data_IF_643847724090
#
_entry.id   IF_643847724090
#
_cell.length_a   1.000
_cell.length_b   1.000
_cell.length_c   1.000
_cell.angle_alpha   90.00
_cell.angle_beta   90.00
_cell.angle_gamma   90.00
#
_symmetry.space_group_name_H-M   'P 1'
#
loop_
_entity.id
_entity.type
_entity.pdbx_description
1 polymer ?
#
# COMPACT_ATOMS: atom_id res chain seq x y z
N UNK A 1 10.60 -15.36 -8.77
CA UNK A 1 9.18 -16.17 -8.68
C UNK A 1 7.78 -15.60 -9.27
N UNK A 2 7.49 -16.47 -9.32
CA UNK A 2 5.85 -16.19 -9.84
C UNK A 2 4.27 -16.85 -8.76
N UNK A 3 3.63 -16.48 -8.47
CA UNK A 3 2.35 -16.89 -7.05
C UNK A 3 1.18 -17.06 -8.55
N UNK A 4 0.99 -18.48 -7.63
CA UNK A 4 -0.07 -18.76 -7.83
C UNK A 4 -1.10 -18.84 -6.96
N UNK A 5 -2.10 -17.99 -7.12
CA UNK A 5 -3.21 -18.37 -6.18
C UNK A 5 -3.75 -18.93 -5.37
N UNK A 6 -3.86 -19.86 -6.48
CA UNK A 6 -5.26 -21.15 -6.31
C UNK A 6 -4.22 -22.40 -5.12
N UNK A 7 -2.65 -22.09 -4.73
CA UNK A 7 -1.83 -22.62 -4.14
C UNK A 7 -1.37 -21.93 -2.61
N UNK A 8 -1.41 -21.10 -3.02
CA UNK A 8 -0.67 -19.57 -2.12
C UNK A 8 -1.61 -19.60 -0.62
N UNK A 9 -1.09 -19.90 0.20
CA UNK A 9 -1.82 -19.82 1.96
C UNK A 9 -1.26 -19.00 2.57
N UNK A 10 0.17 -18.09 2.63
CA UNK A 10 0.83 -17.84 3.41
C UNK A 10 0.51 -15.84 2.92
N UNK A 11 0.03 -15.35 3.98
CA UNK A 11 -0.85 -13.98 3.77
C UNK A 11 0.38 -12.94 3.59
N UNK A 12 1.91 -13.13 3.47
CA UNK A 12 2.59 -12.04 3.20
C UNK A 12 4.05 -12.78 2.44
N UNK A 13 4.78 -12.06 2.12
CA UNK A 13 5.97 -12.13 1.32
C UNK A 13 7.00 -11.46 1.01
N UNK A 14 7.99 -11.53 1.27
CA UNK A 14 9.24 -10.69 0.90
C UNK A 14 9.74 -11.20 -0.30
N UNK A 15 9.58 -10.41 -0.91
CA UNK A 15 9.81 -10.25 -2.98
C UNK A 15 11.66 -9.88 -2.85
N UNK A 16 12.83 -10.52 -2.32
CA UNK A 16 13.64 -9.97 -2.29
C UNK A 16 14.17 -9.59 -3.84
N UNK A 17 14.30 -10.63 -4.70
CA UNK A 17 14.50 -10.76 -6.27
C UNK A 17 14.08 -9.92 -7.02
N UNK A 18 13.20 -8.57 -6.51
CA UNK A 18 12.59 -7.17 -7.09
C UNK A 18 13.78 -6.70 -6.56
N UNK A 19 15.19 -6.41 -5.96
CA UNK A 19 15.68 -5.90 -5.39
C UNK A 19 17.21 -6.02 -6.57
N UNK A 20 17.03 -7.15 -7.44
CA UNK A 20 17.96 -7.41 -8.58
C UNK A 20 17.22 -6.84 -9.80
N UNK A 21 16.00 -5.80 -9.54
CA UNK A 21 15.13 -5.20 -10.63
C UNK A 21 16.22 -3.47 -11.12
N UNK A 22 17.29 -3.72 -11.63
CA UNK A 22 18.14 -2.24 -11.62
C UNK A 22 17.31 -0.96 -12.10
N UNK A 23 16.20 -1.29 -13.14
CA UNK A 23 15.43 -0.39 -13.94
C UNK A 23 14.33 0.27 -12.93
N UNK A 24 14.07 -0.49 -12.13
CA UNK A 24 13.09 -0.06 -11.25
C UNK A 24 13.24 0.30 -9.59
N UNK A 25 15.04 -0.18 -9.14
CA UNK A 25 15.64 0.32 -8.30
C UNK A 25 16.18 1.59 -8.83
N UNK A 26 16.52 1.79 -9.96
CA UNK A 26 16.64 3.73 -10.32
C UNK A 26 15.85 4.32 -10.32
N UNK A 27 14.64 3.92 -10.51
CA UNK A 27 13.35 4.68 -10.73
C UNK A 27 12.67 5.16 -9.58
N UNK A 28 13.06 4.09 -8.23
CA UNK A 28 12.40 4.49 -7.34
C UNK A 28 13.38 5.17 -6.56
N UNK A 29 14.59 5.19 -6.58
CA UNK A 29 15.98 6.15 -6.36
C UNK A 29 15.71 7.53 -6.53
N UNK A 30 15.36 7.77 -7.78
CA UNK A 30 14.92 8.99 -8.65
C UNK A 30 13.67 9.23 -7.45
N UNK A 31 12.89 8.89 -7.47
CA UNK A 31 11.74 9.57 -6.51
C UNK A 31 11.90 10.29 -5.11
N UNK A 32 12.96 8.55 -4.60
CA UNK A 32 13.54 9.56 -3.37
C UNK A 32 14.84 10.74 -3.36
N UNK A 33 15.35 10.67 -4.25
CA UNK A 33 16.59 12.18 -4.39
C UNK A 33 16.07 12.82 -4.28
N UNK A 34 14.31 12.85 -5.30
CA UNK A 34 13.48 14.53 -5.93
C UNK A 34 13.24 14.38 -4.54
N UNK A 35 12.39 13.44 -3.62
CA UNK A 35 12.45 13.77 -1.87
C UNK A 35 13.33 14.86 -1.30
N UNK A 36 14.35 13.96 -0.91
CA UNK A 36 15.65 14.39 -0.38
C UNK A 36 15.93 16.43 -1.38
N UNK A 37 16.07 16.38 -1.89
CA UNK A 37 16.35 17.53 -2.95
C UNK A 37 15.45 18.92 -2.30
N UNK A 38 14.24 18.39 -2.24
CA UNK A 38 12.84 19.14 -1.71
C UNK A 38 12.23 18.94 -0.38
N UNK A 39 13.34 18.59 0.33
CA UNK A 39 13.24 18.59 1.98
C UNK A 39 13.03 19.81 2.27
N UNK A 40 11.85 20.19 1.87
CA UNK A 40 11.59 22.42 2.20
C UNK A 40 11.12 21.87 3.22
N UNK A 41 11.13 23.64 4.18
CA UNK A 41 10.20 23.87 4.99
C UNK A 41 8.78 23.25 5.11
N UNK A 42 8.36 23.32 3.99
CA UNK A 42 6.95 22.52 3.42
C UNK A 42 7.08 21.51 4.55
N UNK A 43 7.82 20.82 4.18
CA UNK A 43 8.05 18.52 4.56
C UNK A 43 7.82 19.22 6.32
N UNK A 44 8.70 19.98 7.11
CA UNK A 44 9.09 19.68 8.19
C UNK A 44 7.52 20.76 8.99
N UNK A 45 7.12 21.15 8.34
CA UNK A 45 5.84 22.10 8.71
C UNK A 45 4.55 21.31 8.83
N UNK A 46 4.92 19.92 8.49
CA UNK A 46 3.62 19.19 7.70
C UNK A 46 4.27 18.35 9.22
N UNK A 47 4.94 17.90 9.56
CA UNK A 47 5.47 16.64 10.49
C UNK A 47 5.16 17.25 12.07
N UNK A 48 3.89 16.21 12.38
CA UNK A 48 4.27 16.48 13.82
C UNK A 48 5.18 15.54 14.47
N UNK A 49 6.35 15.55 15.50
CA UNK A 49 6.53 14.62 16.24
C UNK A 49 5.52 14.11 17.34
N UNK A 50 5.31 12.88 17.57
CA UNK A 50 4.88 12.32 18.68
C UNK A 50 6.32 11.65 19.21
N UNK A 51 6.45 11.49 20.29
CA UNK A 51 7.14 11.12 21.21
C UNK A 51 7.21 10.07 21.81
N UNK A 52 5.66 9.22 21.73
CA UNK A 52 5.13 7.97 21.75
C UNK A 52 5.07 7.42 20.31
N UNK A 53 5.67 7.36 19.43
CA UNK A 53 5.70 7.01 18.26
C UNK A 53 6.02 5.52 18.04
N UNK A 54 6.85 4.94 18.87
CA UNK A 54 7.34 3.66 18.98
C UNK A 54 6.32 2.88 19.76
N UNK A 55 5.95 3.31 20.77
CA UNK A 55 4.75 2.44 21.59
C UNK A 55 3.16 2.37 20.44
N UNK A 56 2.96 3.67 19.73
CA UNK A 56 1.72 3.47 19.36
C UNK A 56 1.96 2.46 18.08
N UNK A 57 3.09 1.31 18.05
CA UNK A 57 3.02 0.33 17.00
C UNK A 57 3.71 -0.81 17.79
N UNK A 58 3.73 -0.84 19.26
CA UNK A 58 4.05 -2.13 20.08
C UNK A 58 2.73 -3.02 20.07
N UNK A 59 2.99 -4.23 20.63
CA UNK A 59 1.80 -5.51 20.35
C UNK A 59 1.08 -5.03 21.90
N UNK A 60 1.19 -4.38 22.44
CA UNK A 60 0.33 -3.19 23.48
C UNK A 60 -0.66 -2.85 23.13
N UNK A 61 -0.27 -1.81 22.13
CA UNK A 61 -1.22 -0.90 21.45
C UNK A 61 -2.14 -2.38 20.46
N UNK A 62 -1.94 -2.68 19.84
CA UNK A 62 -2.68 -4.00 18.73
C UNK A 62 -3.77 -4.82 20.28
N UNK A 63 -3.32 -4.89 21.10
CA UNK A 63 -3.80 -5.81 22.42
C UNK A 63 -5.26 -5.13 22.52
N UNK A 64 -4.83 -3.68 22.80
CA UNK A 64 -5.96 -2.73 23.34
C UNK A 64 -7.32 -2.41 22.03
N UNK A 65 -6.72 -2.33 21.15
CA UNK A 65 -7.40 -2.46 20.16
C UNK A 65 -7.90 -3.22 19.56
N UNK A 66 -8.00 -4.70 19.62
CA UNK A 66 -8.33 -6.29 19.57
C UNK A 66 -9.48 -6.16 20.72
N UNK A 67 -8.55 -5.97 21.91
CA UNK A 67 -9.57 -6.00 23.31
C UNK A 67 -11.35 -4.86 23.34
N UNK A 68 -10.88 -4.28 22.60
CA UNK A 68 -12.23 -2.79 22.22
C UNK A 68 -12.47 -3.41 21.09
N UNK A 69 -12.43 -3.99 20.38
CA UNK A 69 -13.20 -4.42 19.14
C UNK A 69 -13.10 -3.30 18.10
N UNK A 70 -12.31 -2.32 17.99
CA UNK A 70 -11.57 -1.35 17.40
C UNK A 70 -11.09 -1.74 16.09
N UNK A 71 -11.92 -1.37 14.71
CA UNK A 71 -11.21 -1.78 13.45
C UNK A 71 -10.53 -0.97 12.72
N UNK A 72 -9.25 -0.67 12.74
CA UNK A 72 -8.94 0.75 12.18
C UNK A 72 -8.70 0.50 10.54
N UNK A 73 -9.05 1.21 9.93
CA UNK A 73 -9.41 0.58 8.33
C UNK A 73 -8.11 2.18 7.72
N UNK A 74 -7.72 2.25 8.24
CA UNK A 74 -6.23 2.52 8.01
C UNK A 74 -6.48 4.61 7.45
N UNK A 75 -5.30 5.48 7.30
CA UNK A 75 -5.10 6.70 7.14
C UNK A 75 -6.33 7.52 6.36
N UNK A 76 -6.71 6.40 5.53
CA UNK A 76 -7.88 7.82 4.86
C UNK A 76 -9.33 7.59 5.60
N UNK A 77 -9.11 7.02 6.97
CA UNK A 77 -10.64 6.99 7.71
C UNK A 77 -10.27 7.42 9.17
N UNK A 78 -8.60 7.50 9.33
CA UNK A 78 -8.60 8.06 10.95
C UNK A 78 -7.14 8.48 10.55
N UNK A 79 -6.94 9.28 11.16
CA UNK A 79 -6.07 10.40 10.47
C UNK A 79 -4.77 10.07 11.87
N UNK A 80 -4.93 10.38 12.94
CA UNK A 80 -4.22 10.00 14.15
C UNK A 80 -3.82 9.23 14.52
N UNK A 81 -3.78 7.81 13.79
CA UNK A 81 -2.76 6.95 13.49
C UNK A 81 -1.71 6.90 12.82
N UNK A 82 -0.86 8.21 12.29
CA UNK A 82 -0.08 8.29 11.52
C UNK A 82 0.51 9.55 11.84
N UNK A 83 1.63 10.09 11.59
CA UNK A 83 1.90 11.07 11.48
C UNK A 83 3.00 11.36 10.51
N UNK A 84 3.07 10.22 9.59
CA UNK A 84 3.83 10.29 7.92
C UNK A 84 3.39 10.70 7.41
N UNK A 85 3.98 11.60 5.89
CA UNK A 85 3.48 12.82 5.53
C UNK A 85 3.58 12.05 4.32
N UNK A 86 1.90 11.90 3.40
CA UNK A 86 1.38 11.61 2.39
C UNK A 86 1.91 12.39 0.98
N UNK A 87 2.00 12.00 0.02
CA UNK A 87 2.36 12.26 -1.17
C UNK A 87 1.23 12.59 -2.48
N UNK A 88 0.91 13.15 -3.11
CA UNK A 88 -0.19 13.43 -4.16
C UNK A 88 -1.21 12.43 -3.93
N UNK A 89 -1.75 12.47 -2.45
CA UNK A 89 -2.90 11.69 -2.24
C UNK A 89 -4.09 12.66 -2.04
N UNK A 90 -4.83 13.05 -2.95
CA UNK A 90 -5.99 14.07 -3.40
C UNK A 90 -6.94 13.85 -2.45
N UNK A 91 -7.73 12.61 -1.68
CA UNK A 91 -8.20 12.62 -0.56
C UNK A 91 -7.50 12.82 0.68
N UNK A 92 -6.34 13.08 1.07
CA UNK A 92 -5.92 13.55 2.12
C UNK A 92 -5.47 15.12 2.02
N UNK A 93 -6.39 15.92 3.04
CA UNK A 93 -6.15 16.97 2.96
C UNK A 93 -4.66 18.06 3.36
N UNK A 94 -3.95 16.86 4.11
CA UNK A 94 -2.66 17.23 4.07
C UNK A 94 -1.57 16.61 3.51
N UNK A 95 -1.70 16.12 2.50
CA UNK A 95 -1.12 15.69 1.58
C UNK A 95 -0.03 16.59 0.67
N UNK A 96 0.77 16.71 0.38
CA UNK A 96 1.91 17.58 0.02
C UNK A 96 1.51 17.14 -1.62
N UNK A 97 1.10 18.49 -2.23
CA UNK A 97 1.00 17.91 -4.01
C UNK A 97 2.17 18.78 -4.64
N UNK A 98 2.65 17.94 -5.97
CA UNK A 98 3.95 18.62 -6.37
C UNK A 98 3.94 17.18 -7.47
N UNK A 99 3.80 18.50 -8.51
CA UNK A 99 3.44 17.93 -10.04
C UNK A 99 4.89 17.02 -10.45
N UNK A 100 5.96 17.38 -10.07
CA UNK A 100 7.29 17.02 -10.60
C UNK A 100 7.46 16.01 -10.12
N UNK A 101 7.53 15.75 -8.87
CA UNK A 101 7.25 14.05 -7.79
C UNK A 101 6.14 13.41 -8.83
N UNK A 102 5.50 14.11 -9.19
CA UNK A 102 4.02 13.31 -9.66
C UNK A 102 4.73 12.71 -10.98
N UNK A 103 4.72 13.35 -12.06
CA UNK A 103 5.74 12.79 -13.38
C UNK A 103 7.21 12.04 -13.08
N UNK A 104 8.18 12.30 -12.34
CA UNK A 104 8.84 10.88 -11.30
C UNK A 104 8.11 9.74 -10.83
N UNK A 105 7.36 9.70 -10.58
CA UNK A 105 6.46 9.01 -9.65
C UNK A 105 5.75 8.36 -10.75
N UNK A 106 5.44 8.82 -11.99
CA UNK A 106 4.45 8.11 -13.46
C UNK A 106 5.17 6.78 -13.81
N UNK A 107 6.58 7.20 -13.86
CA UNK A 107 7.43 6.32 -14.82
C UNK A 107 8.06 4.92 -13.64
N UNK A 108 7.63 5.18 -12.40
CA UNK A 108 7.92 3.93 -11.41
C UNK A 108 6.86 3.25 -11.34
N UNK A 109 5.51 3.83 -11.13
CA UNK A 109 4.05 3.25 -11.24
C UNK A 109 3.45 2.41 -12.32
N UNK A 110 4.43 2.89 -13.67
CA UNK A 110 4.25 1.92 -14.77
C UNK A 110 5.46 0.47 -14.78
N UNK A 111 6.82 0.33 -14.15
CA UNK A 111 7.32 -0.41 -14.17
C UNK A 111 6.90 -1.19 -13.09
N UNK A 112 6.47 -0.50 -11.96
CA UNK A 112 6.01 -1.67 -10.94
C UNK A 112 4.51 -2.37 -11.53
N UNK A 113 3.38 -1.54 -12.13
CA UNK A 113 2.18 -2.39 -12.86
C UNK A 113 3.11 -3.60 -13.96
N UNK A 114 3.89 -3.21 -14.52
CA UNK A 114 4.33 -4.25 -15.39
C UNK A 114 4.75 -5.39 -14.54
N UNK A 115 5.85 -5.10 -13.77
CA UNK A 115 6.12 -6.56 -13.12
C UNK A 115 5.13 -7.31 -12.45
N UNK A 116 4.41 -6.45 -11.61
CA UNK A 116 3.48 -7.32 -10.87
C UNK A 116 2.36 -7.94 -11.77
N UNK A 117 1.92 -7.44 -12.87
CA UNK A 117 0.69 -8.19 -14.12
C UNK A 117 1.72 -9.53 -14.28
N UNK A 118 3.44 -9.48 -14.44
CA UNK A 118 3.63 -10.66 -14.63
C UNK A 118 4.27 -11.52 -13.45
N UNK A 119 4.15 -10.82 -11.90
CA UNK A 119 4.33 -11.64 -11.21
C UNK A 119 2.68 -12.66 -10.69
N UNK A 120 1.91 -12.32 -10.82
CA UNK A 120 0.61 -13.00 -10.90
C UNK A 120 0.28 -13.54 -12.56
N UNK A 121 0.21 -15.62 -11.92
CA UNK A 121 -0.21 -15.87 -13.16
C UNK A 121 -1.82 -16.33 -13.05
N UNK A 122 -2.65 -16.83 -14.20
CA UNK A 122 -4.19 -17.45 -13.98
C UNK A 122 -4.48 -16.66 -14.34
N UNK A 123 -6.42 -16.96 -14.44
CA UNK A 123 -7.26 -16.62 -15.59
C UNK A 123 -7.77 -15.68 -15.27
N UNK A 124 -6.68 -14.13 -14.68
CA UNK A 124 -7.27 -13.01 -13.87
C UNK A 124 -6.40 -11.99 -14.72
N UNK A 125 -6.88 -10.68 -14.48
CA UNK A 125 -6.17 -9.62 -15.28
C UNK A 125 -6.40 -8.87 -14.08
N UNK A 126 -5.04 -8.22 -13.89
CA UNK A 126 -4.58 -7.77 -12.82
C UNK A 126 -4.68 -5.79 -12.63
N UNK A 127 -5.39 -5.29 -12.07
CA UNK A 127 -5.41 -4.17 -12.02
C UNK A 127 -4.99 -3.16 -10.65
N UNK A 128 -4.04 -3.04 -10.76
CA UNK A 128 -3.05 -2.46 -10.29
C UNK A 128 -3.38 -0.55 -10.04
N UNK A 129 -3.43 -0.72 -8.83
CA UNK A 129 -3.83 1.14 -8.73
C UNK A 129 -2.81 1.80 -7.28
N UNK A 130 -2.56 2.64 -7.60
CA UNK A 130 -1.94 3.36 -6.14
C UNK A 130 -2.35 3.58 -5.42
N UNK A 131 -2.14 3.40 -3.82
CA UNK A 131 -2.42 2.74 -2.68
C UNK A 131 -1.66 3.73 -1.66
N UNK A 132 -0.51 4.59 -2.47
CA UNK A 132 -0.01 5.22 -1.25
C UNK A 132 1.51 5.47 -1.52
N UNK A 133 1.80 6.62 -1.23
CA UNK A 133 3.04 7.52 -1.50
C UNK A 133 2.94 8.13 0.17
N UNK A 134 4.24 8.26 0.79
CA UNK A 134 4.85 8.63 1.96
C UNK A 134 5.86 8.33 2.29
N UNK A 135 6.04 9.56 2.85
CA UNK A 135 7.30 9.91 3.50
C UNK A 135 7.26 9.68 5.34
N UNK A 136 8.15 9.09 5.71
CA UNK A 136 8.67 8.90 7.11
C UNK A 136 9.50 9.59 7.22
N UNK A 137 9.88 10.84 8.09
CA UNK A 137 10.57 11.40 8.86
C UNK A 137 11.02 10.34 9.80
N UNK A 138 12.27 10.94 10.66
CA UNK A 138 12.64 10.42 11.69
C UNK A 138 11.42 10.65 13.17
N UNK A 139 11.03 9.14 13.78
CA UNK A 139 10.34 9.26 14.63
C UNK A 139 9.01 9.29 13.42
N UNK A 140 8.21 9.21 12.80
CA UNK A 140 7.09 8.94 12.15
C UNK A 140 6.97 7.21 12.40
N UNK A 141 5.75 7.32 12.59
CA UNK A 141 5.05 6.08 12.53
C UNK A 141 3.49 5.77 11.64
N UNK A 142 3.21 4.85 11.01
CA UNK A 142 1.47 4.25 11.12
C UNK A 142 1.62 3.30 12.14
N UNK A 143 0.45 3.29 12.91
CA UNK A 143 0.10 2.45 13.86
C UNK A 143 -1.22 1.30 13.70
N UNK A 144 -1.71 0.61 14.01
CA UNK A 144 -2.09 -0.89 13.43
C UNK A 144 -2.96 -0.31 13.38
N UNK A 145 -2.89 -0.98 11.59
CA UNK A 145 -4.50 -0.96 10.91
C UNK A 145 -4.46 -1.68 9.96
N UNK A 146 -5.84 -2.17 9.63
CA UNK A 146 -6.01 -3.37 8.85
C UNK A 146 -6.40 -3.45 7.03
N UNK A 147 -7.00 -1.76 6.71
CA UNK A 147 -7.03 -1.31 5.52
C UNK A 147 -8.12 -2.19 4.70
N UNK A 148 -9.18 -2.89 5.55
CA UNK A 148 -9.87 -4.24 5.55
C UNK A 148 -11.17 -3.51 4.48
N UNK A 149 -11.34 -2.49 4.62
CA UNK A 149 -12.28 -2.09 3.56
C UNK A 149 -11.95 -1.75 1.86
N UNK A 150 -10.63 -1.72 1.55
CA UNK A 150 -10.48 -2.01 0.61
C UNK A 150 -9.70 -3.26 0.19
N UNK A 151 -10.24 -5.04 0.66
CA UNK A 151 -9.38 -6.15 0.50
C UNK A 151 -8.50 -6.03 -0.93
N UNK A 152 -7.97 -6.99 -0.95
CA UNK A 152 -6.89 -7.18 -2.16
C UNK A 152 -5.79 -7.32 -2.01
N UNK A 153 -4.54 -7.82 -2.91
CA UNK A 153 -3.17 -7.87 -2.34
C UNK A 153 -2.22 -6.17 -2.15
N UNK A 154 -1.26 -6.26 -1.38
CA UNK A 154 -1.02 -5.02 -1.35
C UNK A 154 0.50 -5.26 -2.20
N UNK A 155 1.37 -4.53 -3.10
CA UNK A 155 2.85 -4.38 -3.07
C UNK A 155 2.70 -3.22 -2.38
N UNK A 156 4.28 -3.25 -1.72
CA UNK A 156 4.95 -2.33 -1.06
C UNK A 156 6.35 -2.06 -1.54
N UNK A 157 6.68 -1.03 -1.63
CA UNK A 157 8.48 -0.80 -2.19
C UNK A 157 9.06 0.46 -0.85
N UNK A 158 10.01 -0.15 -0.13
CA UNK A 158 10.26 1.30 0.93
C UNK A 158 11.54 0.91 0.84
N UNK A 159 12.18 2.47 1.12
CA UNK A 159 13.95 2.40 1.10
C UNK A 159 13.67 3.34 2.66
N UNK A 160 14.68 2.43 2.98
CA UNK A 160 15.06 3.17 4.59
C UNK A 160 16.37 3.57 4.58
N UNK A 161 17.36 4.87 4.77
CA UNK A 161 18.23 5.28 5.06
C UNK A 161 19.22 4.59 5.69
N UNK A 162 18.95 4.01 6.31
CA UNK A 162 19.72 3.67 7.70
C UNK A 162 19.05 2.06 7.83
N UNK A 163 19.48 0.60 7.28
CA UNK A 163 19.48 -0.65 7.78
C UNK A 163 19.45 -0.97 8.85
N UNK A 164 18.19 -1.79 9.20
CA UNK A 164 17.36 -1.64 10.48
C UNK A 164 17.24 -0.65 11.73
N UNK A 165 17.00 0.44 10.79
CA UNK A 165 16.37 1.19 11.73
C UNK A 165 14.81 2.03 11.78
N UNK A 166 14.16 1.12 11.12
CA UNK A 166 12.65 1.11 10.63
C UNK A 166 12.35 -0.59 9.98
N UNK A 167 10.72 -0.24 10.44
CA UNK A 167 10.20 -1.88 10.08
C UNK A 167 8.84 -2.02 9.55
N UNK A 168 8.12 -3.19 8.86
CA UNK A 168 6.57 -3.05 8.98
C UNK A 168 6.75 -4.41 9.52
N UNK A 169 5.46 -4.08 10.71
CA UNK A 169 5.63 -5.65 11.70
C UNK A 169 3.70 -5.58 11.11
N UNK A 170 3.25 -6.70 11.52
CA UNK A 170 1.89 -7.88 11.60
C UNK A 170 2.02 -8.38 11.99
N UNK A 171 0.48 -8.72 12.25
CA UNK A 171 -0.33 -10.11 13.16
C UNK A 171 -0.51 -10.98 12.02
N UNK A 172 -0.03 -11.78 12.58
CA UNK A 172 -0.34 -12.93 11.01
C UNK A 172 -1.78 -13.89 11.40
N UNK A 173 -2.33 -13.19 10.28
CA UNK A 173 -4.11 -13.70 10.53
C UNK A 173 -4.52 -14.87 10.59
N UNK A 174 -3.28 -15.77 10.33
CA UNK A 174 -3.69 -17.77 10.73
C UNK A 174 -3.11 -18.00 12.23
N UNK A 175 -2.07 -16.97 12.85
CA UNK A 175 -1.32 -17.94 13.82
C UNK A 175 -1.62 -17.14 14.99
N UNK A 176 -2.12 -15.48 14.49
CA UNK A 176 -2.00 -14.43 15.65
C UNK A 176 -0.57 -13.76 16.19
N UNK A 177 -0.10 -14.34 15.29
CA UNK A 177 1.91 -13.95 16.10
C UNK A 177 2.22 -12.48 15.39
N UNK A 178 2.83 -11.89 16.12
CA UNK A 178 3.23 -10.80 15.62
C UNK A 178 4.89 -10.81 15.40
N UNK A 179 4.96 -10.53 14.03
CA UNK A 179 6.11 -10.67 13.10
C UNK A 179 6.45 -9.46 12.79
N UNK A 180 8.07 -8.74 13.03
CA UNK A 180 8.25 -7.69 12.73
C UNK A 180 9.63 -7.84 11.30
N UNK A 181 9.14 -7.10 10.50
CA UNK A 181 9.87 -7.40 9.30
C UNK A 181 10.82 -5.97 9.08
N UNK A 182 12.44 -5.82 9.84
CA UNK A 182 13.40 -4.87 9.89
C UNK A 182 13.55 -4.72 8.66
N UNK A 183 12.98 -3.27 8.58
CA UNK A 183 13.46 -2.56 6.72
C UNK A 183 15.00 -2.76 6.48
N UNK A 184 15.58 -3.43 5.73
CA UNK A 184 16.76 -3.26 4.80
C UNK A 184 16.90 -1.90 4.11
N UNK A 185 17.80 -1.34 3.48
CA UNK A 185 18.08 -0.13 2.69
C UNK A 185 16.86 -0.50 1.66
N UNK A 186 16.63 -1.79 0.74
CA UNK A 186 15.34 -1.59 -0.28
C UNK A 186 14.53 -2.94 0.19
N UNK A 187 13.41 -2.56 -0.03
CA UNK A 187 12.22 -4.02 0.84
C UNK A 187 11.07 -4.19 -0.33
N UNK A 188 10.47 -5.06 -0.68
CA UNK A 188 9.32 -5.81 -1.59
C UNK A 188 8.50 -6.50 -1.08
N UNK A 189 7.56 -5.89 -0.02
CA UNK A 189 6.25 -6.44 0.29
C UNK A 189 5.06 -6.96 -0.56
N UNK A 190 4.98 -7.59 -0.31
CA UNK A 190 3.50 -8.42 -0.95
C UNK A 190 2.88 -9.44 0.33
N UNK A 191 1.31 -8.32 0.29
CA UNK A 191 0.83 -9.30 1.40
C UNK A 191 -0.30 -9.30 1.05
N UNK A 192 -1.66 -9.84 1.28
CA UNK A 192 -3.59 -10.03 1.12
C UNK A 192 -3.68 -9.17 2.23
N UNK A 193 -4.67 -8.20 1.65
CA UNK A 193 -5.80 -8.30 3.04
C UNK A 193 -7.18 -8.48 2.47
N UNK A 194 -7.61 -8.63 3.93
CA UNK A 194 -8.71 -9.64 3.58
C UNK A 194 -9.88 -8.84 4.53
N UNK A 195 -11.33 -8.78 4.24
CA UNK A 195 -12.30 -8.02 4.90
C UNK A 195 -12.53 -8.97 6.15
N UNK A 196 -12.58 -10.00 6.48
CA UNK A 196 -12.99 -11.06 7.90
C UNK A 196 -11.28 -11.33 8.22
N UNK A 197 -10.62 -11.88 7.76
CA UNK A 197 -9.60 -12.18 8.48
C UNK A 197 -8.76 -11.15 8.39
N UNK A 198 -9.04 -10.65 9.73
CA UNK A 198 -8.31 -8.90 9.32
C UNK A 198 -6.56 -8.76 9.85
N UNK A 199 -5.91 -8.65 8.61
CA UNK A 199 -4.38 -8.40 8.38
C UNK A 199 -3.81 -6.88 9.28
N UNK A 200 -3.81 -7.15 10.44
CA UNK A 200 -3.15 -5.98 11.37
C UNK A 200 -1.55 -5.56 11.04
N UNK A 201 -1.17 -4.51 10.93
CA UNK A 201 -0.26 -4.31 10.49
C UNK A 201 0.32 -3.01 10.80
N UNK A 202 0.98 -2.40 10.99
CA UNK A 202 1.78 -1.18 11.70
C UNK A 202 3.78 -0.76 10.93
N UNK A 203 4.03 0.30 11.09
CA UNK A 203 5.23 0.71 10.35
C UNK A 203 5.94 1.97 11.32
N UNK A 204 7.07 1.62 11.64
CA UNK A 204 7.58 2.69 12.53
C UNK A 204 8.94 3.38 11.59
N UNK A 205 9.52 4.18 12.36
CA UNK A 205 10.90 4.31 11.72
C UNK A 205 11.79 5.31 12.57
N UNK A 206 13.21 5.42 12.79
CA UNK A 206 14.12 5.81 13.69
C UNK A 206 14.72 6.92 12.45
N UNK A 207 14.52 6.53 11.03
CA UNK A 207 15.40 6.77 9.78
C UNK A 207 14.44 7.60 8.74
N UNK A 208 14.74 8.54 7.95
CA UNK A 208 14.30 9.05 6.82
C UNK A 208 13.57 7.60 6.15
N UNK A 209 12.66 7.36 5.65
CA UNK A 209 11.75 6.25 5.22
C UNK A 209 11.21 6.72 4.24
N UNK A 210 10.98 5.66 2.75
CA UNK A 210 9.97 6.70 1.74
C UNK A 210 8.88 5.36 1.25
N UNK A 211 7.76 5.49 1.19
CA UNK A 211 7.33 4.30 0.81
C UNK A 211 6.11 4.06 -0.34
N UNK A 212 6.36 3.60 -1.65
CA UNK A 212 5.31 3.46 -2.35
C UNK A 212 4.62 1.94 -2.50
N UNK A 213 3.48 2.74 -2.11
CA UNK A 213 2.08 1.30 -1.56
C UNK A 213 1.57 1.58 -3.46
N UNK A 214 0.83 -0.15 -3.90
CA UNK A 214 0.08 -0.55 -4.79
C UNK A 214 -0.96 -1.67 -4.13
N UNK A 215 -2.06 -1.54 -4.05
CA UNK A 215 -3.18 -1.96 -4.49
C UNK A 215 -3.64 -2.83 -5.83
N UNK A 216 -3.51 -4.12 -5.59
CA UNK A 216 -3.91 -5.22 -6.71
C UNK A 216 -5.29 -6.00 -6.80
N UNK A 217 -6.43 -5.67 -7.66
CA UNK A 217 -7.55 -6.16 -7.93
C UNK A 217 -7.47 -7.19 -8.75
N UNK A 218 -7.73 -8.46 -8.54
CA UNK A 218 -7.94 -9.32 -9.66
C UNK A 218 -8.83 -9.55 -10.01
N UNK A 219 -9.57 -9.38 -11.00
CA UNK A 219 -10.86 -9.82 -12.15
C UNK A 219 -10.65 -11.05 -12.44
N UNK A 220 -11.65 -12.25 -12.46
CA UNK A 220 -11.94 -13.25 -13.84
C UNK A 220 -11.85 -12.10 -15.10
N UNK A 221 -10.79 -13.01 -15.94
CA UNK A 221 -10.64 -12.78 -17.57
C UNK A 221 -11.98 -13.07 -18.07
N UNK A 222 -12.89 -12.22 -18.27
CA UNK A 222 -13.75 -12.76 -19.11
C UNK A 222 -13.80 -12.64 -20.92
N UNK A 223 -14.36 -13.12 -21.00
CA UNK A 223 -13.76 -13.81 -22.85
C UNK A 223 -14.49 -12.27 -23.57
N UNK A 224 -14.11 -12.29 -24.87
CA UNK A 224 -14.41 -10.83 -25.25
C UNK A 224 -16.33 -10.86 -25.76
N UNK A 225 -16.30 -12.03 -25.93
CA UNK A 225 -17.82 -12.74 -25.90
C UNK A 225 -18.78 -12.07 -24.89
N UNK A 226 -18.25 -12.38 -23.54
CA UNK A 226 -18.87 -11.85 -22.48
C UNK A 226 -18.67 -10.63 -21.86
N UNK A 227 -17.46 -9.90 -22.77
CA UNK A 227 -17.74 -8.25 -22.19
C UNK A 227 -18.98 -7.82 -23.31
N UNK A 228 -18.81 -8.41 -24.31
CA UNK A 228 -20.12 -7.96 -25.36
C UNK A 228 -21.58 -8.00 -24.90
N UNK A 229 -21.65 -9.19 -24.44
CA UNK A 229 -23.32 -9.39 -23.34
C UNK A 229 -23.36 -8.86 -22.53
N UNK A 230 -22.34 -8.48 -21.10
CA UNK A 230 -22.58 -7.61 -20.61
C UNK A 230 -22.47 -6.23 -20.52
N UNK A 231 -22.09 -5.73 -21.92
CA UNK A 231 -22.48 -4.71 -22.44
C UNK A 231 -23.60 -4.41 -23.16
N UNK A 232 -24.15 -5.25 -23.91
CA UNK A 232 -25.39 -5.48 -24.24
C UNK A 232 -26.68 -5.44 -23.46
N UNK A 233 -26.18 -6.41 -22.38
CA UNK A 233 -27.68 -6.50 -21.66
C UNK A 233 -27.89 -5.21 -20.57
N UNK A 234 -26.72 -4.79 -20.01
CA UNK A 234 -26.43 -3.08 -19.79
C UNK A 234 -27.69 -2.07 -20.67
N UNK A 235 -27.15 -1.89 -21.93
CA UNK A 235 -27.77 -1.27 -22.88
C UNK A 235 -29.36 -1.38 -23.05
N UNK A 236 -29.75 -2.60 -23.15
CA UNK A 236 -31.12 -3.44 -22.80
C UNK A 236 -32.01 -2.87 -21.54
N UNK A 237 -30.83 -3.25 -20.45
CA UNK A 237 -31.99 -2.62 -18.99
C UNK A 237 -31.82 -1.29 -19.08
N UNK A 238 -31.06 -0.43 -19.44
CA UNK A 238 -31.41 1.51 -19.84
C UNK A 238 -32.03 1.36 -20.54
N UNK A 239 -32.20 0.92 -21.47
CA UNK A 239 -33.62 1.31 -22.73
C UNK A 239 -35.03 1.09 -21.72
N UNK A 240 -35.12 -0.35 -21.34
CA UNK A 240 -36.32 -0.64 -20.25
C UNK A 240 -36.34 -0.06 -19.35
N UNK A 241 -35.34 1.23 -18.82
CA UNK A 241 -35.76 1.88 -17.90
C UNK A 241 -36.46 3.06 -18.61
N UNK A 242 -36.24 3.74 -19.42
CA UNK A 242 -36.03 4.44 -20.19
C UNK A 242 -37.69 4.78 -20.76
N UNK A 243 -38.21 3.43 -20.91
CA UNK A 243 -39.15 2.74 -21.38
C UNK A 243 -40.55 3.24 -19.82
N UNK A 244 -40.28 3.22 -19.09
CA UNK A 244 -40.58 2.77 -17.79
C UNK A 244 -41.46 4.23 -17.37
N UNK A 245 -40.60 5.20 -17.52
CA UNK A 245 -39.96 6.74 -16.97
C UNK A 245 -41.28 8.03 -17.59
N UNK A 246 -41.75 7.11 -18.70
CA UNK A 246 -43.00 7.95 -19.45
C UNK A 246 -44.18 7.11 -19.55
#
# INVERSE_FOLDING_TARGET
MKIDLMKETQPFYELAHFGEDQELLETAQACVNFHKTHENDVLKSKFNLDPDALEKVSEDALNKLITCGRNIHGVTTEREISNCIPFNINVLPDSVLNDELGAVRVRLDRIVRDRLKALFQGPFEVHVLNSGHFFYPTNAFMSWHTNSKLPGWRFYINYAEEPGKSFFRYRDPQTGEIVTSTDRKWNFRLFWIDDKKLFWHAVYSETPRYSFGYRMVLEPRVSLANRAFRKLKRLILERKQIQCAE
#
